data_IF_054154349137
#
_entry.id   IF_054154349137
#
_cell.length_a   1.000
_cell.length_b   1.000
_cell.length_c   1.000
_cell.angle_alpha   90.00
_cell.angle_beta   90.00
_cell.angle_gamma   90.00
#
_symmetry.space_group_name_H-M   'P 1'
#
loop_
_entity.id
_entity.type
_entity.pdbx_description
1 polymer ?
#
# COMPACT_ATOMS: atom_id res chain seq x y z
N UNK A 1 -33.66 -15.60 -20.10
CA UNK A 1 -33.44 -15.03 -20.94
C UNK A 1 -32.10 -14.75 -20.17
N UNK A 2 -31.87 -14.76 -18.73
CA UNK A 2 -30.82 -14.26 -18.01
C UNK A 2 -29.53 -15.06 -17.63
N UNK A 3 -30.29 -16.32 -17.34
CA UNK A 3 -29.58 -17.26 -17.71
C UNK A 3 -28.62 -18.20 -18.74
N UNK A 4 -29.40 -17.61 -19.84
CA UNK A 4 -28.86 -17.52 -21.03
C UNK A 4 -28.39 -16.51 -21.75
N UNK A 5 -27.91 -15.64 -21.18
CA UNK A 5 -26.62 -14.70 -21.37
C UNK A 5 -25.69 -14.07 -20.56
N UNK A 6 -25.76 -14.85 -19.35
CA UNK A 6 -24.68 -14.69 -18.24
C UNK A 6 -23.48 -15.78 -18.40
N UNK A 7 -22.27 -15.69 -17.35
CA UNK A 7 -21.35 -16.14 -17.67
C UNK A 7 -20.58 -15.31 -16.35
N UNK A 8 -20.55 -16.74 -15.21
CA UNK A 8 -20.16 -16.79 -13.96
C UNK A 8 -18.81 -17.55 -13.92
N UNK A 9 -17.76 -16.99 -14.00
CA UNK A 9 -16.36 -17.62 -13.82
C UNK A 9 -16.16 -17.69 -11.91
N UNK A 10 -16.26 -18.54 -11.41
CA UNK A 10 -15.86 -18.35 -9.53
C UNK A 10 -14.17 -18.02 -9.65
N UNK A 11 -13.64 -17.84 -9.02
CA UNK A 11 -12.52 -17.80 -8.60
C UNK A 11 -12.14 -18.25 -7.00
N UNK A 12 -11.08 -19.18 -6.93
CA UNK A 12 -10.50 -19.28 -5.38
C UNK A 12 -8.99 -18.16 -5.19
N UNK A 13 -9.20 -17.40 -4.39
CA UNK A 13 -7.76 -16.72 -4.32
C UNK A 13 -7.16 -16.66 -2.72
N UNK A 14 -6.82 -18.54 -2.56
CA UNK A 14 -6.27 -17.84 -0.75
C UNK A 14 -5.36 -17.37 -0.39
N UNK A 15 -4.70 -16.36 -0.78
CA UNK A 15 -4.20 -15.21 -0.27
C UNK A 15 -4.74 -14.20 -0.78
N UNK A 16 -5.86 -13.68 -1.28
CA UNK A 16 -6.42 -12.31 -1.65
C UNK A 16 -6.59 -11.17 -0.09
N UNK A 17 -6.75 -12.46 1.22
CA UNK A 17 -6.88 -10.93 2.63
C UNK A 17 -5.40 -11.42 2.95
N UNK A 18 -4.19 -11.94 2.45
CA UNK A 18 -2.78 -11.95 3.14
C UNK A 18 -2.25 -10.94 3.60
N UNK A 19 -2.48 -9.82 2.83
CA UNK A 19 -1.53 -8.37 3.10
C UNK A 19 -2.58 -7.59 4.68
N UNK A 20 -3.38 -8.43 5.06
CA UNK A 20 -4.25 -8.21 6.25
C UNK A 20 -4.04 -9.15 7.36
N UNK A 21 -3.28 -9.84 7.31
CA UNK A 21 -2.62 -11.04 8.42
C UNK A 21 -1.85 -10.38 9.66
N UNK A 22 -2.09 -10.76 10.72
CA UNK A 22 -1.17 -10.54 11.93
C UNK A 22 -0.02 -10.13 11.62
N UNK A 23 0.83 -9.02 11.77
CA UNK A 23 2.18 -9.07 11.49
C UNK A 23 2.82 -8.09 12.43
N UNK A 24 3.95 -8.47 12.73
CA UNK A 24 5.10 -7.42 13.69
C UNK A 24 6.19 -6.65 12.72
N UNK A 25 6.74 -5.60 13.71
CA UNK A 25 7.61 -4.66 13.63
C UNK A 25 8.72 -5.59 12.74
N UNK A 26 9.05 -5.50 11.43
CA UNK A 26 9.99 -6.91 11.05
C UNK A 26 9.90 -8.15 9.82
N UNK A 27 8.32 -8.13 9.80
CA UNK A 27 7.93 -9.34 9.41
C UNK A 27 7.85 -8.85 7.74
N UNK A 28 8.17 -8.15 7.56
CA UNK A 28 8.19 -7.39 6.13
C UNK A 28 9.47 -6.80 5.67
N UNK A 29 10.30 -6.76 5.06
CA UNK A 29 11.83 -6.03 5.44
C UNK A 29 11.22 -4.60 4.69
N UNK A 30 12.20 -4.40 4.41
CA UNK A 30 12.47 -2.83 3.77
C UNK A 30 12.82 -2.50 2.39
N UNK A 31 11.97 -1.67 1.83
CA UNK A 31 11.94 -1.56 0.00
C UNK A 31 13.88 -1.99 0.09
N UNK A 32 14.79 -1.05 0.27
CA UNK A 32 15.81 -1.31 0.28
C UNK A 32 16.36 -1.92 1.62
N UNK A 33 16.56 -3.35 1.51
CA UNK A 33 17.22 -3.93 2.02
C UNK A 33 18.65 -3.45 3.03
N UNK A 34 19.03 -3.67 4.44
CA UNK A 34 19.92 -3.21 4.82
C UNK A 34 21.51 -3.47 4.15
N UNK A 35 22.05 -2.98 3.18
CA UNK A 35 23.80 -3.38 2.85
C UNK A 35 22.93 -4.07 1.32
N UNK A 36 21.74 -3.89 0.81
CA UNK A 36 21.73 -4.17 -0.75
C UNK A 36 22.53 -2.96 -1.38
N UNK A 37 23.18 -3.37 -2.24
CA UNK A 37 23.50 -2.93 -3.35
C UNK A 37 22.77 -2.10 -4.78
N UNK A 38 22.48 -3.30 -5.36
CA UNK A 38 21.92 -3.57 -6.66
C UNK A 38 20.52 -4.11 -6.60
N UNK A 39 19.63 -4.19 -5.09
CA UNK A 39 18.49 -4.82 -5.07
C UNK A 39 17.66 -4.23 -4.41
N UNK A 40 16.12 -4.03 -5.29
CA UNK A 40 15.22 -3.97 -3.50
C UNK A 40 13.95 -4.68 -4.00
N UNK A 41 12.87 -4.82 -2.79
CA UNK A 41 11.83 -5.44 -3.18
C UNK A 41 9.86 -4.70 -3.12
N UNK A 42 9.68 -4.83 -3.01
CA UNK A 42 8.51 -4.23 -4.05
C UNK A 42 7.32 -4.92 -3.88
N UNK A 43 6.22 -3.86 -3.76
CA UNK A 43 4.77 -4.62 -3.67
C UNK A 43 4.47 -4.25 -1.91
N UNK A 44 3.16 -5.16 -1.88
CA UNK A 44 2.39 -5.09 -0.62
C UNK A 44 3.04 -5.51 0.35
N UNK A 45 4.02 -6.36 0.13
CA UNK A 45 4.69 -6.91 1.39
C UNK A 45 6.03 -6.25 1.84
N UNK A 46 6.03 -4.90 1.58
CA UNK A 46 7.52 -4.57 1.75
C UNK A 46 6.81 -3.40 3.26
N UNK A 47 7.86 -2.76 3.96
CA UNK A 47 7.81 -2.44 4.87
C UNK A 47 7.70 -0.87 4.42
N UNK A 48 6.85 0.56 4.56
CA UNK A 48 6.84 1.93 3.76
C UNK A 48 5.87 2.06 5.08
N UNK A 49 6.72 3.08 5.83
CA UNK A 49 5.57 4.08 7.23
C UNK A 49 4.72 4.71 6.52
N UNK A 50 3.17 4.32 7.45
CA UNK A 50 2.13 5.79 7.19
C UNK A 50 1.56 5.26 6.09
N UNK A 51 2.02 4.50 5.09
CA UNK A 51 0.73 4.28 3.60
C UNK A 51 0.16 2.50 4.42
N UNK A 52 -0.77 2.39 3.51
CA UNK A 52 -1.74 1.50 3.18
C UNK A 52 -1.35 0.09 1.98
N UNK A 53 -1.16 -1.22 2.52
CA UNK A 53 -1.36 -2.04 1.44
C UNK A 53 -2.53 -2.01 1.04
N UNK A 54 -2.65 -3.36 0.07
CA UNK A 54 -4.08 -3.52 -0.58
C UNK A 54 -4.59 -2.17 -1.72
N UNK A 55 -3.42 -1.10 -1.29
CA UNK A 55 -3.71 -0.17 -2.44
C UNK A 55 -2.56 -0.11 -3.94
N UNK A 56 -3.14 0.23 -5.10
CA UNK A 56 -2.10 0.26 -6.14
C UNK A 56 -0.64 1.46 -6.04
N UNK A 57 -1.38 2.60 -4.82
CA UNK A 57 -0.38 3.37 -4.32
C UNK A 57 0.92 3.28 -3.93
N UNK A 58 0.60 1.91 -2.85
CA UNK A 58 1.76 1.13 -1.77
C UNK A 58 2.81 0.31 -2.92
N UNK A 59 1.95 0.05 -4.23
CA UNK A 59 3.33 -0.49 -4.88
C UNK A 59 3.97 0.39 -5.66
N UNK A 60 3.06 1.42 -6.32
CA UNK A 60 3.87 2.29 -7.13
C UNK A 60 4.83 3.23 -6.22
N UNK A 61 4.64 3.66 -4.49
CA UNK A 61 5.62 4.06 -3.80
C UNK A 61 6.57 3.23 -3.41
N UNK A 62 6.59 1.79 -3.54
CA UNK A 62 7.19 0.45 -3.33
C UNK A 62 8.39 0.79 -4.26
N UNK A 63 8.18 1.47 -5.52
CA UNK A 63 8.89 1.47 -6.73
C UNK A 63 9.46 2.34 -6.84
N UNK A 64 8.91 3.69 -6.32
CA UNK A 64 9.70 5.00 -6.51
C UNK A 64 10.88 4.90 -5.39
N UNK A 65 10.43 4.42 -4.51
CA UNK A 65 11.42 4.55 -3.25
C UNK A 65 12.51 3.74 -3.81
N UNK A 66 12.36 2.83 -4.57
CA UNK A 66 13.64 1.57 -4.79
C UNK A 66 14.52 2.40 -5.42
N UNK A 67 13.71 2.99 -7.00
CA UNK A 67 14.52 3.54 -7.90
C UNK A 67 15.29 4.95 -7.45
N UNK A 68 14.57 5.68 -6.41
CA UNK A 68 15.22 6.53 -6.79
C UNK A 68 16.39 6.35 -5.47
N UNK A 69 16.43 5.41 -4.50
CA UNK A 69 17.55 4.87 -3.61
C UNK A 69 18.57 3.74 -4.34
N UNK A 70 18.11 3.49 -5.52
CA UNK A 70 19.41 2.67 -5.88
C UNK A 70 20.40 3.13 -7.23
N UNK A 71 19.68 4.14 -7.52
CA UNK A 71 19.68 5.19 -8.99
C UNK A 71 20.14 6.73 -8.05
N UNK A 72 20.07 6.92 -7.09
CA UNK A 72 20.39 7.96 -6.64
C UNK A 72 20.09 9.40 -6.76
N UNK A 73 18.49 9.10 -7.31
CA UNK A 73 17.55 10.34 -7.30
C UNK A 73 17.71 11.44 -6.41
N UNK A 74 18.12 12.51 -6.31
CA UNK A 74 17.63 13.39 -5.03
C UNK A 74 16.42 13.95 -5.17
N UNK A 75 15.37 13.60 -5.33
CA UNK A 75 14.14 14.15 -5.50
C UNK A 75 13.52 13.62 -4.32
N UNK A 76 12.45 14.96 -3.56
CA UNK A 76 11.22 13.80 -2.57
C UNK A 76 10.29 12.91 -3.14
N UNK A 77 10.31 11.87 -2.54
CA UNK A 77 8.89 10.93 -2.65
C UNK A 77 7.62 12.10 -1.98
N UNK A 78 6.67 12.32 -2.40
CA UNK A 78 5.27 12.85 -2.27
C UNK A 78 5.17 12.09 -1.06
N UNK A 79 4.67 12.86 0.13
CA UNK A 79 4.26 13.08 1.48
C UNK A 79 2.89 11.68 1.27
N UNK A 80 2.61 10.83 2.09
CA UNK A 80 1.04 10.25 2.56
C UNK A 80 0.49 11.39 3.11
N UNK A 81 -0.85 11.93 2.31
CA UNK A 81 -1.85 12.97 3.22
C UNK A 81 -2.25 12.41 4.58
N UNK A 82 -2.26 13.01 5.73
CA UNK A 82 -2.77 12.74 7.02
C UNK A 82 -4.22 13.96 6.75
N UNK A 83 -5.00 12.57 6.70
CA UNK A 83 -6.55 13.46 6.84
C UNK A 83 -7.00 13.68 7.71
N UNK A 84 -6.62 12.87 9.09
CA UNK A 84 -6.99 13.48 10.67
C UNK A 84 -6.62 14.72 10.80
N UNK A 85 -5.09 15.21 10.28
CA UNK A 85 -4.76 16.50 10.91
C UNK A 85 -4.93 17.91 9.76
N UNK A 86 -5.81 17.48 9.07
CA UNK A 86 -6.73 18.45 8.48
C UNK A 86 -8.06 18.72 9.20
N UNK A 87 -8.50 20.03 9.55
CA UNK A 87 -9.45 20.31 10.77
C UNK A 87 -10.83 20.37 10.05
N UNK A 88 -10.93 20.26 8.20
CA UNK A 88 -12.12 20.10 7.64
C UNK A 88 -12.91 18.77 7.51
N UNK A 89 -11.42 17.97 7.27
CA UNK A 89 -11.34 16.47 6.98
C UNK A 89 -11.75 15.75 8.34
N UNK A 90 -11.21 16.16 9.61
CA UNK A 90 -11.21 15.56 10.56
C UNK A 90 -12.69 15.81 11.47
N UNK A 91 -13.27 17.25 11.17
CA UNK A 91 -14.78 17.63 11.68
C UNK A 91 -15.61 16.88 10.47
N UNK A 92 -15.63 16.66 9.23
CA UNK A 92 -16.63 15.86 8.66
C UNK A 92 -16.63 14.19 9.08
N UNK A 93 -15.23 13.41 9.12
CA UNK A 93 -15.20 12.19 9.18
C UNK A 93 -15.82 12.34 11.64
N UNK A 94 -15.79 13.40 12.26
CA UNK A 94 -16.26 13.25 13.18
C UNK A 94 -17.68 12.95 13.05
N UNK A 95 -18.34 14.14 12.16
CA UNK A 95 -20.00 13.82 11.72
C UNK A 95 -20.62 12.97 11.00
N UNK A 96 -19.54 12.57 10.49
CA UNK A 96 -20.18 10.98 9.57
C UNK A 96 -20.28 9.80 10.86
N UNK A 97 -19.57 9.73 11.97
CA UNK A 97 -19.21 8.78 12.95
C UNK A 97 -20.61 9.03 13.98
N UNK A 98 -20.98 10.29 14.28
CA UNK A 98 -21.86 10.77 14.70
C UNK A 98 -23.38 10.91 14.24
N UNK A 99 -23.40 10.96 12.77
CA UNK A 99 -24.83 10.84 12.40
C UNK A 99 -25.22 12.48 11.30
#
# INVERSE_FOLDING_TARGET
QLLATSTAIPVMMPYITSEFACREAGDRPAVLPKGALNYALLGQYVEIPEDVVFTVEYSVRSAMHAVYGLLGIERPIPPVYHAIADPVAALAAMKTLLG
#
